data_IF_749360788898
#
_entry.id   IF_749360788898
#
_cell.length_a   1.000
_cell.length_b   1.000
_cell.length_c   1.000
_cell.angle_alpha   90.00
_cell.angle_beta   90.00
_cell.angle_gamma   90.00
#
_symmetry.space_group_name_H-M   'P 1'
#
loop_
_entity.id
_entity.type
_entity.pdbx_description
1 polymer ?
#
# COMPACT_ATOMS: atom_id res chain seq x y z
N UNK A 1 -13.11 8.11 18.37
CA UNK A 1 -12.15 8.48 18.00
C UNK A 1 -12.44 9.14 16.73
N UNK A 2 -11.98 10.24 17.11
CA UNK A 2 -12.35 11.02 15.50
C UNK A 2 -12.05 10.51 13.72
N UNK A 3 -13.05 10.55 13.58
CA UNK A 3 -12.75 10.07 12.08
C UNK A 3 -12.09 10.41 11.50
N UNK A 4 -10.98 11.17 11.09
CA UNK A 4 -9.53 11.47 10.36
C UNK A 4 -8.79 10.38 10.89
N UNK A 5 -8.20 10.28 12.03
CA UNK A 5 -7.31 9.39 13.24
C UNK A 5 -7.64 8.43 12.94
N UNK A 6 -9.07 7.50 12.68
CA UNK A 6 -9.20 6.78 11.91
C UNK A 6 -9.26 6.47 10.48
N UNK A 7 -9.27 7.36 9.70
CA UNK A 7 -8.74 7.00 8.49
C UNK A 7 -7.38 6.95 8.59
N UNK A 8 -6.76 7.83 9.18
CA UNK A 8 -5.11 7.36 9.27
C UNK A 8 -4.83 6.09 9.18
N UNK A 9 -5.06 5.73 10.55
CA UNK A 9 -5.28 4.17 10.75
C UNK A 9 -5.14 3.46 9.71
N UNK A 10 -6.36 3.34 9.11
CA UNK A 10 -7.12 2.01 8.18
C UNK A 10 -6.27 2.64 6.65
N UNK A 11 -5.56 3.80 6.76
CA UNK A 11 -4.49 4.30 5.58
C UNK A 11 -3.60 3.41 5.20
N UNK A 12 -2.96 3.65 7.07
CA UNK A 12 -1.51 2.69 7.37
C UNK A 12 -1.48 1.10 7.31
N UNK A 13 -2.55 0.94 7.62
CA UNK A 13 -2.58 -0.68 7.15
C UNK A 13 -3.13 -0.90 5.93
N UNK A 14 -3.53 -0.29 5.71
CA UNK A 14 -4.32 -0.96 4.15
C UNK A 14 -2.47 -0.81 3.02
N UNK A 15 -2.11 0.39 3.04
CA UNK A 15 -0.78 0.56 2.40
C UNK A 15 0.63 -0.48 2.93
N UNK A 16 0.26 -1.01 4.36
CA UNK A 16 1.42 -1.81 4.62
C UNK A 16 1.79 -2.91 3.98
N UNK A 17 0.20 -3.79 3.29
CA UNK A 17 0.79 -5.06 2.82
C UNK A 17 0.86 -5.07 1.68
N UNK A 18 1.71 -3.84 0.55
CA UNK A 18 1.78 -3.67 0.02
C UNK A 18 3.80 -4.20 0.34
N UNK A 19 4.13 -3.70 1.68
CA UNK A 19 5.36 -3.44 1.85
C UNK A 19 6.20 -4.40 2.38
N UNK A 20 5.10 -5.70 3.12
CA UNK A 20 5.15 -6.89 3.91
C UNK A 20 6.73 -7.55 3.55
N UNK A 21 6.05 -8.11 1.89
CA UNK A 21 7.10 -8.81 1.50
C UNK A 21 8.32 -8.48 1.26
N UNK A 22 8.63 -7.15 1.68
CA UNK A 22 10.36 -6.52 1.48
C UNK A 22 11.18 -7.11 2.25
N UNK A 23 10.85 -7.45 3.56
CA UNK A 23 11.70 -8.05 4.65
C UNK A 23 11.92 -9.60 4.69
N UNK A 24 11.32 -9.97 3.90
CA UNK A 24 10.98 -11.04 3.74
C UNK A 24 11.56 -12.08 2.67
N UNK A 25 11.46 -11.24 1.66
CA UNK A 25 12.02 -12.17 0.01
C UNK A 25 12.52 -13.20 0.56
N UNK A 26 13.69 -13.19 1.04
CA UNK A 26 14.80 -14.69 1.42
C UNK A 26 13.88 -15.15 1.80
N UNK A 27 13.13 -15.50 3.02
CA UNK A 27 11.96 -16.49 3.57
C UNK A 27 11.56 -17.02 2.64
N UNK A 28 10.70 -16.42 1.47
CA UNK A 28 9.45 -16.46 0.40
C UNK A 28 10.45 -17.53 -1.01
N UNK A 29 11.90 -16.82 -1.00
CA UNK A 29 12.73 -17.71 -1.97
C UNK A 29 12.93 -19.14 -1.28
N UNK A 30 13.54 -19.12 -0.32
CA UNK A 30 13.79 -20.73 0.23
C UNK A 30 12.57 -21.22 0.45
N UNK A 31 11.44 -21.24 0.94
CA UNK A 31 10.35 -21.56 1.35
C UNK A 31 9.77 -22.00 -0.08
N UNK A 32 9.45 -21.23 -1.07
CA UNK A 32 9.00 -21.62 -1.78
C UNK A 32 10.04 -22.19 -3.32
N UNK A 33 11.57 -22.71 -3.09
CA UNK A 33 12.07 -22.82 -4.05
C UNK A 33 12.08 -22.01 -4.92
N UNK A 34 12.09 -20.31 -4.93
CA UNK A 34 12.27 -19.28 -6.00
C UNK A 34 13.86 -18.96 -6.23
N UNK A 35 13.82 -18.51 -7.37
CA UNK A 35 14.96 -17.58 -7.69
C UNK A 35 14.72 -16.42 -6.92
N UNK A 36 16.13 -15.81 -7.08
CA UNK A 36 16.14 -14.52 -7.31
C UNK A 36 15.40 -13.59 -7.84
N UNK A 37 15.58 -14.13 -9.21
CA UNK A 37 14.43 -13.19 -9.97
C UNK A 37 13.21 -13.46 -9.67
N UNK A 38 12.76 -14.64 -9.71
CA UNK A 38 11.28 -14.89 -9.62
C UNK A 38 10.50 -14.32 -7.87
N UNK A 39 11.26 -13.84 -7.11
CA UNK A 39 11.30 -13.64 -5.66
C UNK A 39 10.96 -12.29 -5.60
N UNK A 40 12.44 -10.94 -6.79
CA UNK A 40 12.10 -9.80 -6.81
C UNK A 40 10.65 -9.21 -7.44
N UNK A 41 10.19 -10.30 -8.64
CA UNK A 41 8.91 -9.85 -8.81
C UNK A 41 7.89 -9.79 -8.38
N UNK A 42 7.48 -10.24 -7.05
CA UNK A 42 6.67 -10.12 -6.14
C UNK A 42 6.02 -8.75 -5.55
N UNK A 43 6.72 -7.73 -5.03
CA UNK A 43 7.12 -6.51 -4.94
C UNK A 43 6.61 -5.25 -6.11
N UNK A 44 7.20 -6.25 -7.17
CA UNK A 44 7.21 -5.59 -8.57
C UNK A 44 5.71 -5.18 -8.75
N UNK A 45 5.22 -6.59 -8.93
CA UNK A 45 3.49 -7.12 -9.33
C UNK A 45 2.81 -6.29 -8.31
N UNK A 46 3.18 -6.29 -7.12
CA UNK A 46 2.23 -5.38 -6.08
C UNK A 46 2.36 -3.67 -6.80
N UNK A 47 3.25 -3.36 -7.11
CA UNK A 47 3.50 -1.79 -7.48
C UNK A 47 2.88 -1.72 -8.22
N UNK A 48 2.91 -2.69 -9.71
CA UNK A 48 2.19 -2.31 -11.01
C UNK A 48 0.75 -2.45 -10.58
N UNK A 49 0.51 -3.56 -9.63
CA UNK A 49 -0.75 -3.63 -9.29
C UNK A 49 -1.46 -2.17 -8.80
N UNK A 50 -0.42 -1.61 -7.55
CA UNK A 50 -1.15 -0.11 -6.72
C UNK A 50 -0.87 0.98 -7.90
N UNK A 51 0.16 1.07 -9.22
CA UNK A 51 -0.17 1.82 -10.03
C UNK A 51 -1.69 1.55 -11.14
N UNK A 52 -2.18 0.89 -11.22
CA UNK A 52 -3.12 0.02 -11.85
C UNK A 52 -4.58 0.82 -11.11
N UNK A 53 -4.69 0.47 -9.73
CA UNK A 53 -5.49 0.72 -8.74
C UNK A 53 -5.65 2.08 -8.60
N UNK A 54 -4.59 2.81 -8.22
CA UNK A 54 -4.29 4.40 -8.88
C UNK A 54 -5.53 5.09 -10.24
N UNK A 55 -5.32 4.48 -11.26
CA UNK A 55 -5.69 4.90 -12.14
C UNK A 55 -7.30 4.40 -12.49
N UNK A 56 -7.43 3.43 -11.69
CA UNK A 56 -9.01 2.58 -11.64
C UNK A 56 -9.97 3.64 -10.39
N UNK A 57 -9.74 2.17 -9.50
CA UNK A 57 -9.85 2.49 -8.26
C UNK A 57 -10.31 4.08 -7.66
N UNK A 58 -9.16 4.93 -7.72
CA UNK A 58 -8.93 6.34 -6.70
C UNK A 58 -10.23 7.38 -8.55
N UNK A 59 -10.40 7.33 -9.24
CA UNK A 59 -11.52 7.63 -9.98
C UNK A 59 -12.83 7.44 -9.86
N UNK A 60 -12.44 6.04 -9.29
CA UNK A 60 -14.14 5.20 -9.02
C UNK A 60 -14.54 6.23 -7.69
N UNK A 61 -14.10 6.28 -7.02
CA UNK A 61 -13.98 6.59 -5.96
C UNK A 61 -14.98 8.26 -5.58
N UNK A 62 -14.89 8.67 -7.04
CA UNK A 62 -15.38 10.30 -7.84
C UNK A 62 -16.63 9.78 -8.05
N UNK A 63 -17.10 8.36 -8.91
CA UNK A 63 -18.01 8.22 -9.51
C UNK A 63 -18.94 7.43 -9.14
N UNK A 64 -18.29 6.11 -7.87
CA UNK A 64 -19.52 5.72 -7.53
C UNK A 64 -19.36 5.95 -5.60
N UNK A 65 -20.23 5.05 -4.54
CA UNK A 65 -20.36 6.10 -3.15
C UNK A 65 -18.94 5.05 -2.29
N UNK A 66 -18.25 5.97 -2.11
CA UNK A 66 -16.52 6.18 -1.69
C UNK A 66 -16.44 4.97 -0.71
N UNK A 67 -17.37 4.55 0.53
CA UNK A 67 -17.85 3.79 1.04
C UNK A 67 -17.52 2.32 0.71
N UNK A 68 -18.57 2.44 -0.63
CA UNK A 68 -18.49 0.70 -1.04
C UNK A 68 -17.58 0.48 -1.38
N UNK A 69 -16.95 1.20 -2.76
CA UNK A 69 -15.42 1.46 -3.24
C UNK A 69 -14.57 0.74 -2.27
N UNK A 70 -14.43 1.28 -1.30
CA UNK A 70 -13.19 0.67 0.05
C UNK A 70 -13.59 -0.08 0.50
N UNK A 71 -14.83 -0.64 0.83
CA UNK A 71 -14.97 -2.06 1.06
C UNK A 71 -14.79 -2.88 0.10
N UNK A 72 -15.18 -2.72 -1.13
CA UNK A 72 -14.85 -3.59 -2.09
C UNK A 72 -13.52 -4.32 -2.08
N UNK A 73 -12.71 -3.23 -2.22
CA UNK A 73 -11.30 -3.78 -2.10
C UNK A 73 -10.89 -4.24 -1.28
N UNK A 74 -10.97 -3.51 0.25
CA UNK A 74 -10.87 -4.87 1.78
C UNK A 74 -11.27 -6.02 1.37
N UNK A 75 -12.62 -5.94 1.00
CA UNK A 75 -12.83 -7.63 0.75
C UNK A 75 -11.90 -8.25 -0.48
N UNK A 76 -11.69 -7.82 -1.54
CA UNK A 76 -11.15 -7.99 -2.39
C UNK A 76 -9.58 -8.32 -1.83
N UNK A 77 -9.10 -7.82 -1.37
CA UNK A 77 -7.92 -7.57 -0.69
C UNK A 77 -7.52 -8.44 0.44
N UNK A 78 -8.43 -8.79 1.59
CA UNK A 78 -8.67 -10.10 2.15
C UNK A 78 -8.64 -11.22 1.54
N UNK A 79 -9.20 -11.54 0.37
CA UNK A 79 -9.19 -12.92 -0.42
C UNK A 79 -8.10 -13.19 -1.23
N UNK A 80 -7.31 -12.20 -1.47
CA UNK A 80 -5.67 -11.77 -2.20
C UNK A 80 -4.62 -12.40 -0.78
N UNK A 81 -4.93 -11.69 0.40
CA UNK A 81 -4.43 -12.35 1.59
C UNK A 81 -4.01 -13.81 1.84
N UNK A 82 -5.32 -14.65 2.10
CA UNK A 82 -5.52 -15.76 1.59
C UNK A 82 -4.74 -16.56 0.99
N UNK A 83 -5.25 -16.04 -0.56
CA UNK A 83 -4.21 -17.03 -1.90
C UNK A 83 -2.94 -16.67 -1.66
N UNK A 84 -2.32 -15.37 -1.01
CA UNK A 84 -1.20 -15.66 -0.82
C UNK A 84 -0.96 -16.26 0.13
N UNK A 85 -1.63 -16.60 1.79
CA UNK A 85 -1.06 -17.66 2.44
C UNK A 85 -0.96 -18.99 1.67
N UNK A 86 -2.23 -18.87 1.18
CA UNK A 86 -1.97 -20.48 0.53
C UNK A 86 -0.85 -21.18 -0.37
N UNK A 87 -0.41 -19.53 -1.32
CA UNK A 87 0.13 -20.06 -2.31
C UNK A 87 1.48 -20.55 -1.96
N UNK A 88 1.64 -21.71 -2.70
CA UNK A 88 3.09 -22.68 -2.97
C UNK A 88 3.52 -22.65 -4.49
N UNK A 89 2.92 -21.74 -5.66
CA UNK A 89 3.33 -21.50 -6.83
C UNK A 89 3.55 -19.98 -6.90
N UNK A 90 4.62 -19.51 -7.99
CA UNK A 90 4.85 -18.14 -8.50
C UNK A 90 3.73 -17.52 -8.79
N UNK A 91 3.31 -18.52 -9.86
CA UNK A 91 1.92 -17.83 -10.31
C UNK A 91 1.24 -17.08 -9.43
N UNK A 92 0.92 -18.02 -8.36
CA UNK A 92 -0.16 -17.36 -7.56
C UNK A 92 0.57 -16.33 -6.40
N UNK A 93 1.38 -16.72 -5.86
CA UNK A 93 2.10 -15.32 -5.72
C UNK A 93 2.43 -14.18 -6.59
N UNK A 94 2.68 -14.18 -7.45
CA UNK A 94 2.28 -13.19 -8.20
C UNK A 94 0.72 -12.33 -8.38
N UNK A 95 0.55 -13.20 -8.71
CA UNK A 95 -1.40 -12.53 -8.81
C UNK A 95 -1.90 -12.26 -7.55
N UNK A 96 -1.79 -12.77 -6.49
CA UNK A 96 -2.40 -12.26 -5.18
C UNK A 96 -1.49 -10.62 -4.76
N UNK A 97 0.25 -10.74 -5.10
CA UNK A 97 0.94 -9.69 -4.75
C UNK A 97 0.15 -8.66 -5.50
N UNK A 98 -0.12 -8.63 -7.23
CA UNK A 98 -0.64 -7.44 -7.72
C UNK A 98 -1.96 -7.19 -7.38
N UNK A 99 -2.90 -8.45 -7.08
CA UNK A 99 -4.33 -7.69 -6.39
C UNK A 99 -4.71 -7.01 -5.50
N UNK A 100 -3.16 -7.44 -4.27
CA UNK A 100 -3.08 -6.61 -2.66
C UNK A 100 -2.76 -5.41 -3.57
N UNK A 101 -2.01 -4.75 -4.04
CA UNK A 101 -1.36 -4.11 -4.88
C UNK A 101 -2.32 -2.82 -5.48
N UNK A 102 -2.95 -3.77 -6.46
CA UNK A 102 -4.69 -2.77 -6.58
C UNK A 102 -5.55 -2.42 -5.60
N UNK A 103 -5.61 -3.49 -4.30
CA UNK A 103 -6.58 -2.76 -3.45
C UNK A 103 -5.95 -1.67 -2.20
N UNK A 104 -4.81 -1.78 -2.49
CA UNK A 104 -4.41 -1.30 -1.37
C UNK A 104 -4.36 0.52 -1.38
N UNK A 105 -5.10 0.99 -2.27
CA UNK A 105 -5.11 2.48 -3.46
C UNK A 105 -5.85 3.11 -2.08
N UNK A 106 -6.11 2.37 -1.18
CA UNK A 106 -7.68 3.18 -0.50
C UNK A 106 -7.55 4.44 0.40
N UNK A 107 -6.04 5.06 0.82
CA UNK A 107 -5.74 5.96 1.50
C UNK A 107 -5.65 7.22 0.28
N UNK A 108 -5.24 6.88 -0.76
CA UNK A 108 -6.10 7.93 -1.83
C UNK A 108 -6.90 8.09 -2.24
N UNK A 109 -8.10 7.19 -1.76
CA UNK A 109 -9.80 7.78 -1.78
C UNK A 109 -10.28 8.79 -0.63
N UNK A 110 -9.02 8.44 0.69
CA UNK A 110 -9.57 8.73 1.94
C UNK A 110 -9.13 10.51 2.00
N UNK A 111 -7.57 10.75 1.29
CA UNK A 111 -7.35 12.09 1.24
C UNK A 111 -7.94 13.12 0.18
N UNK A 112 -8.63 12.78 -0.80
CA UNK A 112 -9.59 13.74 -1.54
C UNK A 112 -10.97 13.91 -0.78
N UNK A 113 -11.41 12.47 -0.11
CA UNK A 113 -12.49 12.40 0.85
C UNK A 113 -12.60 13.93 2.05
N UNK A 114 -11.21 14.07 2.59
CA UNK A 114 -11.40 14.53 4.23
C UNK A 114 -11.01 16.11 3.73
N UNK A 115 -10.36 16.16 2.45
CA UNK A 115 -9.95 17.40 1.51
C UNK A 115 -11.60 18.26 0.86
N UNK A 116 -12.49 17.56 0.67
CA UNK A 116 -13.81 18.01 0.31
C UNK A 116 -14.77 18.38 1.57
N UNK A 117 -14.74 17.92 3.06
CA UNK A 117 -15.89 17.62 3.87
C UNK A 117 -15.16 18.15 5.08
N UNK A 118 -13.27 18.46 5.00
CA UNK A 118 -13.07 19.25 5.80
C UNK A 118 -13.39 20.77 6.26
N UNK A 119 -14.10 21.28 6.94
CA UNK A 119 -13.21 22.75 7.55
C UNK A 119 -12.21 23.48 6.43
N UNK A 120 -12.43 24.83 5.82
CA UNK A 120 -11.39 25.39 5.26
C UNK A 120 -9.99 25.39 6.28
N UNK A 121 -10.32 25.61 7.44
CA UNK A 121 -9.04 25.88 7.90
C UNK A 121 -8.48 24.78 8.39
N UNK A 122 -9.42 23.47 8.44
CA UNK A 122 -8.89 22.23 9.30
C UNK A 122 -8.17 20.91 8.42
N UNK A 123 -8.33 21.47 7.05
CA UNK A 123 -7.98 20.65 5.94
C UNK A 123 -6.80 20.20 5.69
N UNK A 124 -5.82 21.30 5.79
CA UNK A 124 -4.25 20.90 5.46
C UNK A 124 -3.90 19.80 6.70
N UNK A 125 -4.36 20.38 8.09
CA UNK A 125 -4.19 19.55 9.52
C UNK A 125 -4.47 17.91 8.93
N UNK A 126 -5.77 18.11 8.80
CA UNK A 126 -6.65 16.62 9.10
C UNK A 126 -6.28 15.98 7.60
N UNK A 127 -5.47 16.25 6.12
CA UNK A 127 -5.09 15.68 5.40
C UNK A 127 -3.49 15.42 5.91
N UNK A 128 -2.92 16.35 6.44
CA UNK A 128 -1.07 15.61 7.07
C UNK A 128 -1.41 14.67 7.98
N UNK A 129 -2.50 14.27 8.80
CA UNK A 129 -3.22 13.45 9.63
C UNK A 129 -3.30 12.14 8.77
N UNK A 130 -3.48 12.13 7.93
CA UNK A 130 -3.62 11.09 7.24
C UNK A 130 -2.10 10.25 6.52
N UNK A 131 -1.98 10.85 5.61
CA UNK A 131 -0.45 11.32 5.06
C UNK A 131 0.58 10.52 6.36
N UNK A 132 0.63 11.05 7.41
CA UNK A 132 0.99 10.56 8.50
C UNK A 132 1.24 8.68 8.92
N UNK A 133 -0.35 8.96 9.12
CA UNK A 133 -0.53 7.42 9.23
C UNK A 133 -0.16 6.41 8.04
N UNK A 134 -0.29 7.05 6.92
CA UNK A 134 0.10 6.55 5.55
C UNK A 134 1.86 6.02 6.00
N UNK A 135 2.38 6.91 5.85
CA UNK A 135 3.65 6.95 6.07
C UNK A 135 4.36 6.01 7.29
N UNK A 136 3.57 5.87 8.42
CA UNK A 136 3.88 5.21 9.72
C UNK A 136 3.87 3.45 9.21
N UNK A 137 2.74 3.40 8.06
CA UNK A 137 2.06 2.29 7.63
C UNK A 137 3.46 1.62 6.35
N UNK A 138 3.68 2.66 5.83
CA UNK A 138 4.88 2.01 4.84
C UNK A 138 6.33 2.05 5.95
N UNK A 139 6.88 2.30 7.30
CA UNK A 139 7.96 2.44 7.40
C UNK A 139 7.66 1.02 8.54
N UNK A 140 6.57 1.34 9.12
CA UNK A 140 6.40 0.21 10.37
C UNK A 140 5.72 -1.06 9.93
N UNK A 141 5.18 -1.26 8.73
CA UNK A 141 4.97 -2.45 8.20
C UNK A 141 6.37 -3.36 7.91
N UNK A 142 7.71 -2.83 7.78
CA UNK A 142 8.80 -3.12 7.28
C UNK A 142 9.28 -3.85 8.63
N UNK A 143 9.31 -3.14 9.90
CA UNK A 143 9.55 -3.76 11.11
C UNK A 143 8.51 -4.85 11.62
N UNK A 144 7.12 -4.83 11.29
CA UNK A 144 6.48 -5.09 12.16
C UNK A 144 6.78 -7.13 11.28
N UNK A 145 6.85 -6.81 9.88
CA UNK A 145 6.59 -8.03 8.89
C UNK A 145 8.23 -8.62 8.90
N UNK A 146 8.70 -7.92 9.11
CA UNK A 146 10.88 -8.48 9.60
C UNK A 146 10.57 -9.33 10.94
N UNK A 147 10.41 -8.47 11.88
CA UNK A 147 9.63 -9.53 12.94
C UNK A 147 8.85 -10.86 13.13
N UNK A 148 7.96 -10.69 12.82
CA UNK A 148 6.81 -11.71 12.55
C UNK A 148 7.30 -12.83 11.54
N UNK A 149 7.85 -12.13 10.69
CA UNK A 149 8.44 -13.79 9.94
C UNK A 149 9.78 -14.15 10.74
N UNK A 150 10.69 -13.23 11.08
CA UNK A 150 11.64 -14.03 12.00
C UNK A 150 10.96 -15.33 13.17
N UNK A 151 9.70 -14.87 13.32
CA UNK A 151 9.82 -15.14 14.87
C UNK A 151 8.64 -16.65 14.35
N UNK A 152 7.86 -16.54 13.18
CA UNK A 152 6.34 -17.39 13.18
C UNK A 152 6.99 -17.66 11.56
N UNK A 153 7.53 -17.07 10.80
CA UNK A 153 7.75 -17.81 9.40
C UNK A 153 6.92 -16.36 8.82
N UNK A 154 7.44 -16.14 7.74
CA UNK A 154 7.08 -15.16 6.28
C UNK A 154 5.62 -15.22 6.13
N UNK A 155 4.39 -16.35 6.35
CA UNK A 155 2.93 -16.42 5.91
C UNK A 155 2.32 -15.65 6.80
N UNK A 156 2.75 -15.47 8.65
CA UNK A 156 1.86 -15.37 9.30
C UNK A 156 1.67 -13.68 9.36
N UNK A 157 2.31 -12.92 8.99
CA UNK A 157 2.41 -11.79 8.80
C UNK A 157 1.26 -11.30 7.57
N UNK A 158 0.69 -12.33 7.10
CA UNK A 158 -0.56 -12.30 6.37
C UNK A 158 -1.88 -12.42 6.73
N UNK A 159 -2.00 -13.80 7.86
CA UNK A 159 -3.14 -13.40 8.35
C UNK A 159 -3.51 -12.69 9.74
N UNK A 160 -2.08 -11.83 9.95
CA UNK A 160 -2.10 -10.81 10.47
C UNK A 160 -2.76 -9.87 10.13
N UNK A 161 -2.30 -9.19 9.64
CA UNK A 161 -2.77 -8.47 7.84
C UNK A 161 -4.44 -8.78 8.05
N UNK A 162 -4.55 -9.74 7.65
CA UNK A 162 -6.17 -10.74 7.36
C UNK A 162 -7.20 -10.05 8.41
N UNK A 163 -6.56 -10.28 9.77
CA UNK A 163 -7.59 -9.76 11.01
C UNK A 163 -7.30 -8.27 10.68
N UNK A 164 -6.34 -7.56 10.84
CA UNK A 164 -6.26 -5.85 10.75
C UNK A 164 -7.13 -5.62 9.88
N UNK A 165 -7.18 -6.01 8.79
CA UNK A 165 -8.14 -5.70 7.11
C UNK A 165 -9.64 -5.51 7.34
N UNK A 166 -9.71 -7.14 8.28
CA UNK A 166 -11.36 -7.38 8.75
C UNK A 166 -11.72 -6.32 9.67
N UNK A 167 -10.45 -6.04 10.93
CA UNK A 167 -11.19 -5.13 11.83
C UNK A 167 -11.35 -3.53 11.04
N UNK A 168 -10.69 -3.57 10.12
CA UNK A 168 -10.99 -2.02 9.26
C UNK A 168 -11.78 -2.40 8.23
N UNK A 169 -12.36 -3.31 7.83
CA UNK A 169 -13.72 -3.21 7.15
C UNK A 169 -14.67 -2.58 7.87
N UNK A 170 -14.92 -3.38 8.92
CA UNK A 170 -15.94 -3.47 10.09
C UNK A 170 -15.76 -1.74 10.57
N UNK A 171 -14.98 -1.40 10.92
CA UNK A 171 -14.43 0.22 11.31
C UNK A 171 -15.02 1.28 9.86
N UNK A 172 -14.82 0.74 8.68
CA UNK A 172 -14.69 1.53 7.78
C UNK A 172 -16.62 1.61 7.59
N UNK A 173 -17.09 0.48 7.78
CA UNK A 173 -18.59 0.21 7.56
C UNK A 173 -19.02 1.09 8.57
N UNK A 174 -19.00 1.26 9.68
CA UNK A 174 -19.46 2.08 10.82
C UNK A 174 -19.16 3.02 10.94
N UNK A 175 -18.24 3.67 10.61
CA UNK A 175 -17.57 5.19 10.77
C UNK A 175 -17.66 5.98 9.39
N UNK A 176 -17.40 5.14 8.10
CA UNK A 176 -16.93 6.14 6.90
C UNK A 176 -18.82 6.48 6.71
N UNK A 177 -18.68 8.37 6.44
CA UNK A 177 -20.18 9.41 6.41
C UNK A 177 -20.63 7.86 4.73
N UNK A 178 -21.87 7.98 4.34
CA UNK A 178 -22.48 7.17 3.04
C UNK A 178 -22.63 8.67 2.16
N UNK A 179 -21.61 9.22 1.52
CA UNK A 179 -21.82 10.24 0.91
C UNK A 179 -21.89 9.89 -0.67
N UNK A 180 -22.47 10.30 -1.13
CA UNK A 180 -23.13 9.61 -2.83
C UNK A 180 -22.33 10.41 -3.83
N UNK A 181 -22.29 9.82 -5.00
CA UNK A 181 -20.95 10.80 -5.74
C UNK A 181 -21.37 11.83 -6.31
N UNK A 182 -20.17 12.38 -6.77
CA UNK A 182 -20.02 14.09 -6.53
C UNK A 182 -19.65 14.31 -8.41
N UNK A 183 -20.18 12.91 -9.06
CA UNK A 183 -19.58 13.06 -10.41
C UNK A 183 -20.55 11.96 -11.25
N UNK A 184 -21.14 13.01 -12.10
CA UNK A 184 -22.73 12.59 -12.74
C UNK A 184 -21.87 11.93 -14.28
N UNK A 185 -21.30 12.04 -14.47
CA UNK A 185 -20.62 11.52 -16.02
C UNK A 185 -20.13 10.33 -16.13
N UNK A 186 -19.72 9.75 -17.16
CA UNK A 186 -19.33 8.05 -17.69
C UNK A 186 -17.73 8.60 -17.35
N UNK A 187 -17.60 6.96 -16.62
CA UNK A 187 -16.34 6.67 -16.27
C UNK A 187 -14.72 7.13 -17.58
N UNK A 188 -15.61 6.57 -18.09
CA UNK A 188 -14.76 7.29 -19.99
C UNK A 188 -14.29 8.74 -19.68
N UNK A 189 -15.14 9.42 -19.91
CA UNK A 189 -14.99 10.97 -19.62
C UNK A 189 -14.15 11.32 -18.60
N UNK A 190 -14.21 10.90 -17.47
CA UNK A 190 -13.56 11.12 -16.25
C UNK A 190 -11.50 10.52 -16.22
N UNK A 191 -11.67 9.31 -17.16
CA UNK A 191 -10.09 8.85 -18.17
C UNK A 191 -9.97 10.21 -18.62
N UNK A 192 -11.20 10.35 -19.71
CA UNK A 192 -10.50 11.65 -21.08
C UNK A 192 -10.03 12.61 -20.36
N UNK A 193 -10.95 13.45 -19.18
CA UNK A 193 -10.63 13.95 -18.13
C UNK A 193 -8.91 14.17 -17.86
N UNK A 194 -8.76 13.03 -17.12
CA UNK A 194 -7.12 12.90 -16.50
C UNK A 194 -5.67 13.17 -17.94
N UNK A 195 -6.30 12.43 -18.99
CA UNK A 195 -5.20 12.67 -20.12
C UNK A 195 -5.43 14.15 -20.68
N UNK A 196 -6.33 15.12 -20.41
CA UNK A 196 -6.25 16.09 -20.85
C UNK A 196 -5.54 17.15 -19.71
N UNK A 197 -6.06 16.87 -18.34
CA UNK A 197 -5.18 17.48 -17.76
C UNK A 197 -4.12 17.25 -17.46
N UNK A 198 -3.42 15.86 -17.85
CA UNK A 198 -1.89 16.33 -18.25
C UNK A 198 -1.43 16.39 -18.87
N UNK A 199 -2.05 17.07 -20.28
CA UNK A 199 -1.64 18.11 -21.47
C UNK A 199 -1.48 19.35 -21.13
N UNK A 200 -2.51 19.65 -20.35
CA UNK A 200 -2.56 21.10 -19.96
C UNK A 200 -1.96 21.50 -18.78
N UNK A 201 -1.02 20.59 -18.29
CA UNK A 201 -0.11 20.75 -17.24
C UNK A 201 1.18 19.76 -17.20
N UNK A 202 2.22 20.19 -18.37
CA UNK A 202 3.36 19.64 -18.54
C UNK A 202 3.88 19.90 -17.43
N UNK A 203 4.12 20.64 -16.26
CA UNK A 203 5.03 20.95 -15.38
C UNK A 203 5.14 19.49 -14.63
N UNK A 204 3.52 19.32 -14.31
CA UNK A 204 3.40 18.41 -13.13
C UNK A 204 3.54 17.14 -13.65
N UNK A 205 3.43 16.92 -14.87
CA UNK A 205 4.25 15.92 -15.72
C UNK A 205 5.61 15.43 -15.49
N UNK A 206 6.44 16.31 -15.30
CA UNK A 206 7.87 16.42 -14.89
C UNK A 206 8.54 16.29 -13.27
N UNK A 207 7.41 16.87 -12.55
CA UNK A 207 7.28 16.70 -11.20
C UNK A 207 6.91 15.36 -10.76
N UNK A 208 5.85 14.95 -11.21
CA UNK A 208 5.69 13.12 -11.43
C UNK A 208 6.59 12.56 -11.48
N UNK A 209 7.15 12.64 -12.84
CA UNK A 209 8.50 11.80 -13.47
C UNK A 209 9.62 11.81 -12.28
N UNK A 210 10.11 12.64 -12.04
CA UNK A 210 11.23 13.49 -11.08
C UNK A 210 10.90 12.10 -9.78
N UNK A 211 9.30 12.89 -8.98
CA UNK A 211 9.34 12.15 -8.06
C UNK A 211 9.21 10.21 -7.86
N UNK A 212 8.33 9.87 -9.30
CA UNK A 212 8.48 8.41 -9.66
C UNK A 212 10.36 7.77 -9.55
N UNK A 213 10.65 8.66 -10.63
CA UNK A 213 12.42 7.85 -10.53
C UNK A 213 12.88 7.97 -8.86
N UNK A 214 12.59 9.10 -8.18
CA UNK A 214 13.43 9.02 -6.51
C UNK A 214 12.42 7.83 -6.22
N UNK A 215 11.33 7.88 -6.00
CA UNK A 215 10.73 6.40 -5.39
C UNK A 215 10.88 4.89 -5.50
N UNK A 216 10.89 5.11 -6.78
CA UNK A 216 11.20 3.85 -7.47
C UNK A 216 13.33 3.73 -7.51
N UNK A 217 13.87 4.72 -7.23
CA UNK A 217 15.24 4.26 -6.50
C UNK A 217 14.96 3.56 -4.95
N UNK A 218 14.48 4.71 -4.04
CA UNK A 218 14.08 3.73 -3.39
C UNK A 218 13.34 2.75 -2.92
N UNK A 219 13.17 2.13 -3.70
CA UNK A 219 11.93 1.08 -3.47
C UNK A 219 12.92 -0.26 -4.26
N UNK A 220 13.78 0.17 -5.15
CA UNK A 220 15.32 -0.35 -5.85
C UNK A 220 16.27 -1.24 -4.44
N UNK A 221 16.64 0.12 -3.61
CA UNK A 221 17.79 -0.12 -2.27
C UNK A 221 17.15 -0.86 -1.88
N UNK A 222 15.57 -0.71 -1.14
CA UNK A 222 15.26 -2.14 -0.38
C UNK A 222 14.94 -3.20 -0.61
N UNK A 223 14.75 -3.58 -1.82
CA UNK A 223 14.62 -4.70 -2.56
C UNK A 223 16.26 -5.52 -2.61
N UNK A 224 17.20 -4.90 -2.92
CA UNK A 224 18.21 -5.11 -3.15
C UNK A 224 19.04 -5.50 -1.47
N UNK A 225 18.31 -4.41 -0.51
CA UNK A 225 19.14 -4.37 0.65
C UNK A 225 19.15 -5.83 1.55
N UNK A 226 17.69 -6.29 1.31
CA UNK A 226 16.86 -7.82 1.84
C UNK A 226 18.42 -8.96 1.59
N UNK A 227 18.80 -9.13 0.49
CA UNK A 227 19.74 -10.18 -0.04
C UNK A 227 21.17 -9.69 0.32
N UNK A 228 21.42 -8.24 0.01
CA UNK A 228 22.87 -7.91 0.85
C UNK A 228 22.99 -8.29 2.18
N UNK A 229 22.12 -7.96 2.87
CA UNK A 229 22.40 -8.20 4.25
C UNK A 229 22.01 -9.49 4.91
N UNK A 230 22.00 -10.42 4.18
CA UNK A 230 22.15 -11.86 4.48
C UNK A 230 23.34 -12.68 3.67
N UNK A 231 23.72 -11.76 2.83
CA UNK A 231 25.55 -12.39 2.41
C UNK A 231 26.85 -11.93 3.93
N UNK A 232 27.44 -12.37 3.41
CA UNK A 232 29.01 -12.06 4.07
C UNK A 232 29.39 -10.53 3.96
N UNK A 233 29.82 -9.57 5.01
CA UNK A 233 29.94 -10.52 6.60
C UNK A 233 28.77 -10.10 7.43
N UNK A 234 27.55 -9.64 6.95
CA UNK A 234 26.10 -9.30 7.77
C UNK A 234 25.52 -10.34 8.25
N UNK A 235 25.01 -11.27 7.56
CA UNK A 235 24.60 -13.00 7.62
C UNK A 235 23.36 -12.19 8.84
N UNK A 236 22.27 -11.17 8.43
CA UNK A 236 21.46 -10.88 9.08
C UNK A 236 19.77 -11.32 8.46
N UNK A 237 19.32 -11.44 9.77
CA UNK A 237 17.97 -12.12 9.21
C UNK A 237 17.07 -11.02 8.90
N UNK A 238 15.54 -11.52 8.98
CA UNK A 238 14.64 -10.56 8.30
C UNK A 238 14.19 -9.54 9.47
N UNK A 239 14.40 -9.52 10.63
CA UNK A 239 13.96 -8.90 11.71
C UNK A 239 15.57 -7.68 11.38
N UNK A 240 16.66 -7.80 11.46
CA UNK A 240 17.39 -6.68 11.37
C UNK A 240 17.33 -6.13 9.87
N UNK A 241 16.55 -6.46 8.81
CA UNK A 241 16.54 -5.95 7.84
C UNK A 241 14.93 -5.25 7.89
N UNK A 242 13.90 -5.68 8.36
CA UNK A 242 13.00 -4.94 8.91
C UNK A 242 13.44 -3.53 9.91
N UNK A 243 14.15 -3.99 11.26
CA UNK A 243 14.80 -2.39 11.84
C UNK A 243 15.28 -1.39 11.06
N UNK A 244 15.96 -1.66 10.37
CA UNK A 244 16.59 -0.83 9.18
C UNK A 244 15.56 0.07 8.37
N UNK A 245 14.15 -0.07 8.50
CA UNK A 245 13.03 0.80 8.57
C UNK A 245 12.74 1.96 9.51
N UNK A 246 13.43 1.68 10.31
CA UNK A 246 13.40 2.85 11.58
C UNK A 246 14.40 3.94 11.04
N UNK A 247 15.35 3.93 10.61
CA UNK A 247 16.24 4.81 10.18
C UNK A 247 15.32 4.91 9.28
N UNK A 248 14.40 4.96 8.46
CA UNK A 248 13.64 5.80 7.33
C UNK A 248 12.56 6.44 8.16
N UNK A 249 12.27 6.43 9.20
CA UNK A 249 11.07 6.78 10.60
C UNK A 249 12.19 8.17 10.63
N UNK A 250 13.36 8.02 11.45
CA UNK A 250 14.29 9.14 11.73
C UNK A 250 14.28 10.37 10.18
N UNK A 251 14.73 10.25 9.21
CA UNK A 251 15.00 10.96 8.21
C UNK A 251 13.73 11.49 7.83
N UNK A 252 12.80 10.57 7.81
CA UNK A 252 11.24 11.30 7.61
C UNK A 252 10.18 12.28 8.60
N UNK A 253 11.16 12.71 9.74
CA UNK A 253 10.64 13.18 10.80
C UNK A 253 11.98 14.35 11.01
N UNK A 254 12.60 14.76 10.19
CA UNK A 254 13.66 15.95 10.04
C UNK A 254 13.34 16.63 8.65
#
# INVERSE_FOLDING_TARGET
MSLTYALAVMAGISVANIYYCQPLLNLIAQDCSLTTFEVNLIPVFSQVGYALGLFTIVPMGDKYNRRNTVLVCFFTLMLALVTLYLAHHTALLLGASLVIGFCSVCPQVFMPFVSVYARPTEKERKTGIILSGLLIGILGSRVVSGYVGHVFGWRAIYLVSLVAMAVSAVVIYRIFPDVPSSYKGSFGSLMVSIGRLLRRYPRSMVFSLRSGLAFGSMLGMWGCLAFRMKEAPYHAGSDVVGMLGLCGIVGAAT
#
